data_IF_591639849786
#
_entry.id   IF_591639849786
#
_cell.length_a   1.000
_cell.length_b   1.000
_cell.length_c   1.000
_cell.angle_alpha   90.00
_cell.angle_beta   90.00
_cell.angle_gamma   90.00
#
_symmetry.space_group_name_H-M   'P 1'
#
loop_
_entity.id
_entity.type
_entity.pdbx_description
1 polymer ?
#
# COMPACT_ATOMS: atom_id res chain seq x y z
N UNK A 1 -13.79 -8.44 -23.45
CA UNK A 1 -14.06 -8.62 -22.21
C UNK A 1 -14.68 -7.72 -21.40
N UNK A 2 -15.29 -8.20 -20.38
CA UNK A 2 -16.17 -6.82 -19.24
C UNK A 2 -14.57 -6.40 -18.50
N UNK A 3 -14.56 -5.24 -18.30
CA UNK A 3 -13.45 -4.71 -17.35
C UNK A 3 -13.64 -5.01 -16.14
N UNK A 4 -15.08 -5.16 -15.13
CA UNK A 4 -15.40 -5.79 -14.49
C UNK A 4 -15.18 -6.61 -13.55
N UNK A 5 -14.87 -7.63 -14.71
CA UNK A 5 -14.20 -9.27 -14.83
C UNK A 5 -12.86 -9.20 -14.88
N UNK A 6 -12.05 -8.38 -15.40
CA UNK A 6 -10.66 -8.39 -15.23
C UNK A 6 -10.72 -8.06 -14.29
N UNK A 7 -11.04 -6.40 -13.66
CA UNK A 7 -10.51 -6.63 -12.07
C UNK A 7 -11.07 -7.50 -11.32
N UNK A 8 -11.88 -7.97 -10.90
CA UNK A 8 -11.97 -9.44 -10.10
C UNK A 8 -11.01 -10.25 -10.16
N UNK A 9 -10.96 -10.71 -11.29
CA UNK A 9 -9.58 -11.77 -11.80
C UNK A 9 -8.25 -11.42 -11.32
N UNK A 10 -7.70 -9.66 -11.04
CA UNK A 10 -6.96 -9.45 -10.70
C UNK A 10 -6.49 -9.06 -9.50
N UNK A 11 -7.75 -8.96 -8.70
CA UNK A 11 -7.99 -9.14 -6.93
C UNK A 11 -7.98 -10.36 -6.54
N UNK A 12 -8.43 -10.98 -7.22
CA UNK A 12 -8.07 -12.95 -6.68
C UNK A 12 -6.99 -13.28 -6.89
N UNK A 13 -5.94 -13.02 -7.76
CA UNK A 13 -5.03 -13.37 -8.00
C UNK A 13 -3.79 -12.67 -6.84
N UNK A 14 -4.08 -11.43 -7.39
CA UNK A 14 -3.47 -10.35 -5.63
C UNK A 14 -3.77 -11.02 -4.75
N UNK A 15 -4.56 -11.11 -4.45
CA UNK A 15 -4.92 -11.94 -2.97
C UNK A 15 -4.36 -13.37 -2.94
N UNK A 16 -4.30 -14.13 -3.43
CA UNK A 16 -3.61 -15.36 -3.76
C UNK A 16 -2.37 -15.54 -3.50
N UNK A 17 -1.38 -14.14 -3.92
CA UNK A 17 -0.34 -14.02 -3.80
C UNK A 17 0.43 -13.14 -2.47
N UNK A 18 -0.40 -12.34 -1.96
CA UNK A 18 -0.38 -12.29 -0.61
C UNK A 18 -0.66 -13.23 0.59
N UNK A 19 -1.68 -14.51 0.07
CA UNK A 19 -1.68 -15.53 1.08
C UNK A 19 -0.72 -16.60 1.07
N UNK A 20 0.08 -16.15 -0.04
CA UNK A 20 1.02 -17.35 -0.45
C UNK A 20 2.28 -17.22 0.72
N UNK A 21 3.29 -18.03 0.08
CA UNK A 21 4.88 -17.63 0.79
C UNK A 21 5.74 -17.01 0.09
N UNK A 22 5.68 -16.14 -0.78
CA UNK A 22 6.39 -15.78 -1.16
C UNK A 22 5.69 -14.44 -2.34
N UNK A 23 6.43 -13.13 -2.50
CA UNK A 23 6.27 -12.20 -3.83
C UNK A 23 6.67 -12.89 -4.95
N UNK A 24 5.80 -12.59 -6.18
CA UNK A 24 5.94 -12.68 -7.78
C UNK A 24 5.74 -11.78 -8.50
N UNK A 25 6.39 -10.64 -9.26
CA UNK A 25 6.29 -9.92 -9.84
C UNK A 25 6.14 -10.46 -11.53
N UNK A 26 5.71 -11.65 -11.42
CA UNK A 26 4.82 -12.20 -12.28
C UNK A 26 3.06 -11.73 -12.29
N UNK A 27 3.02 -11.71 -11.43
CA UNK A 27 1.36 -11.74 -11.02
C UNK A 27 1.14 -9.89 -10.99
N UNK A 28 2.01 -9.29 -11.41
CA UNK A 28 2.12 -7.98 -11.33
C UNK A 28 1.95 -7.16 -12.61
N UNK A 29 3.07 -8.35 -13.54
CA UNK A 29 3.04 -8.13 -14.77
C UNK A 29 2.19 -8.24 -15.48
N UNK A 30 1.56 -9.43 -14.93
CA UNK A 30 0.16 -10.02 -15.29
C UNK A 30 -1.28 -9.36 -15.58
N UNK A 31 -1.14 -8.83 -14.35
CA UNK A 31 -1.86 -7.80 -13.71
C UNK A 31 -2.02 -6.75 -14.83
N UNK A 32 -1.05 -5.54 -14.61
CA UNK A 32 -0.86 -4.76 -15.34
C UNK A 32 -1.05 -5.07 -17.27
N UNK A 33 -1.21 -5.96 -17.33
CA UNK A 33 -1.08 -6.35 -18.99
C UNK A 33 -2.43 -6.66 -19.07
N UNK A 34 -3.46 -7.04 -18.04
CA UNK A 34 -4.80 -7.79 -18.30
C UNK A 34 -5.57 -6.47 -18.35
N UNK A 35 -5.18 -5.18 -17.54
CA UNK A 35 -6.30 -4.10 -17.00
C UNK A 35 -5.61 -2.76 -18.34
N UNK A 36 -4.66 -3.15 -19.14
CA UNK A 36 -3.78 -2.47 -20.04
C UNK A 36 -3.35 -1.91 -19.74
N UNK A 37 -2.25 -1.33 -18.60
CA UNK A 37 -1.41 -0.40 -18.11
C UNK A 37 0.08 -0.83 -18.28
N UNK A 38 1.05 0.30 -18.07
CA UNK A 38 1.89 0.63 -17.98
C UNK A 38 2.71 0.86 -16.76
N UNK A 39 3.49 -1.18 -16.20
CA UNK A 39 3.74 -1.05 -15.13
C UNK A 39 5.37 -0.27 -15.41
N UNK A 40 6.28 0.70 -14.25
CA UNK A 40 6.95 1.41 -14.38
C UNK A 40 6.77 2.16 -13.18
N UNK A 41 8.48 2.82 -13.22
CA UNK A 41 8.81 4.02 -12.08
C UNK A 41 9.68 3.19 -10.82
N UNK A 42 9.21 3.75 -10.05
CA UNK A 42 10.13 3.55 -8.83
C UNK A 42 9.39 2.30 -7.98
N UNK A 43 8.23 2.52 -7.70
CA UNK A 43 7.37 1.69 -7.32
C UNK A 43 7.07 0.06 -7.79
N UNK A 44 7.61 -0.20 -9.39
CA UNK A 44 7.43 -1.28 -10.26
C UNK A 44 9.05 -1.70 -9.95
N UNK A 45 10.04 -0.75 -9.72
CA UNK A 45 11.67 -1.05 -9.98
C UNK A 45 11.72 -1.82 -8.38
N UNK A 46 11.43 -1.37 -6.91
CA UNK A 46 11.29 -1.88 -6.16
C UNK A 46 10.56 -2.86 -6.06
N UNK A 47 9.29 -3.56 -6.43
CA UNK A 47 8.32 -5.12 -6.45
C UNK A 47 9.22 -5.59 -7.33
N UNK A 48 9.72 -5.59 -8.32
CA UNK A 48 10.95 -6.29 -9.23
C UNK A 48 11.83 -6.78 -8.63
N UNK A 49 12.58 -5.86 -7.70
CA UNK A 49 14.12 -6.09 -6.96
C UNK A 49 13.64 -7.48 -5.45
N UNK A 50 12.47 -7.20 -5.56
CA UNK A 50 11.79 -8.39 -4.74
C UNK A 50 11.15 -9.61 -4.88
N UNK A 51 11.47 -9.96 -6.43
CA UNK A 51 10.54 -11.17 -6.84
C UNK A 51 11.27 -12.38 -5.94
N UNK A 52 10.48 -13.22 -6.26
CA UNK A 52 10.56 -15.01 -5.78
C UNK A 52 11.04 -14.70 -4.11
N UNK A 53 11.21 -12.62 -3.24
CA UNK A 53 11.31 -13.39 -2.01
C UNK A 53 10.41 -13.79 -1.18
N UNK A 54 10.81 -14.77 -0.33
CA UNK A 54 9.68 -15.04 1.06
C UNK A 54 9.09 -13.83 1.66
N UNK A 55 7.83 -13.68 2.12
CA UNK A 55 7.21 -12.78 2.95
C UNK A 55 8.06 -13.10 4.38
N UNK A 56 7.72 -13.73 5.26
CA UNK A 56 9.11 -14.47 6.35
C UNK A 56 10.42 -13.29 6.21
N UNK A 57 10.50 -13.52 4.87
CA UNK A 57 12.36 -12.93 5.08
C UNK A 57 12.28 -11.46 4.97
N UNK A 58 11.21 -11.00 4.60
CA UNK A 58 10.94 -9.23 4.64
C UNK A 58 10.68 -8.58 5.78
N UNK A 59 11.74 -7.19 5.60
CA UNK A 59 11.34 -6.36 7.05
C UNK A 59 9.81 -6.25 6.52
N UNK A 60 9.17 -6.09 8.38
CA UNK A 60 8.01 -5.76 8.53
C UNK A 60 7.51 -3.86 7.65
N UNK A 61 8.23 -3.44 7.54
CA UNK A 61 8.02 -2.29 6.60
C UNK A 61 8.06 -2.49 5.22
N UNK A 62 8.89 -3.06 4.74
CA UNK A 62 8.49 -3.27 3.61
C UNK A 62 7.75 -4.44 2.62
N UNK A 63 7.33 -5.41 3.69
CA UNK A 63 6.29 -5.63 3.52
C UNK A 63 4.57 -5.67 3.80
N UNK A 64 4.72 -4.51 4.44
CA UNK A 64 2.99 -3.73 4.72
C UNK A 64 2.91 -2.65 3.64
N UNK A 65 4.13 -2.24 3.23
CA UNK A 65 4.32 -1.13 2.12
C UNK A 65 3.42 -2.15 0.48
N UNK A 66 3.83 -3.24 0.53
CA UNK A 66 3.71 -3.92 -0.43
C UNK A 66 2.36 -3.47 -1.31
N UNK A 67 1.40 -3.80 -0.41
CA UNK A 67 0.07 -3.20 -1.02
C UNK A 67 0.17 -1.66 -1.81
N UNK A 68 0.43 -0.78 -1.47
CA UNK A 68 0.42 0.81 -1.75
C UNK A 68 1.69 0.82 -3.07
N UNK A 69 2.71 -0.39 -2.61
CA UNK A 69 3.86 -0.09 -4.17
C UNK A 69 2.51 -0.99 -5.68
N UNK A 70 1.57 -1.90 -5.17
CA UNK A 70 1.09 -2.45 -5.92
C UNK A 70 -0.22 -1.27 -6.44
N UNK A 71 -0.58 -0.65 -5.88
CA UNK A 71 -1.29 0.85 -5.76
C UNK A 71 -1.06 1.56 -6.91
N UNK A 72 0.39 2.48 -6.28
CA UNK A 72 1.25 3.26 -7.35
C UNK A 72 1.85 2.39 -8.91
N UNK A 73 1.87 1.48 -8.99
CA UNK A 73 2.11 0.24 -10.23
C UNK A 73 0.75 0.34 -11.61
N UNK A 74 -0.19 -0.37 -10.53
CA UNK A 74 -1.52 -0.78 -11.45
C UNK A 74 -2.30 0.39 -11.18
N UNK A 75 -2.14 1.72 -11.22
CA UNK A 75 -3.26 2.75 -11.01
C UNK A 75 -4.72 2.85 -9.89
N UNK A 76 -4.80 1.67 -9.53
CA UNK A 76 -6.32 1.29 -8.94
C UNK A 76 -6.30 1.21 -7.15
N UNK A 77 -7.02 1.90 -7.44
CA UNK A 77 -7.92 2.53 -5.57
C UNK A 77 -7.94 0.74 -5.03
N UNK A 78 -7.17 0.99 -4.03
CA UNK A 78 -6.91 -0.52 -2.92
C UNK A 78 -8.60 -1.08 -2.96
N UNK A 79 -8.67 -1.99 -3.78
CA UNK A 79 -10.00 -2.93 -3.43
C UNK A 79 -9.15 -3.85 -2.88
N UNK A 80 -8.15 -3.68 -2.58
CA UNK A 80 -7.33 -4.97 -1.24
C UNK A 80 -7.92 -4.87 0.65
N UNK A 81 -9.03 -5.78 0.45
CA UNK A 81 -9.61 -6.21 1.49
C UNK A 81 -8.64 -7.08 2.46
N UNK A 82 -7.66 -6.54 2.83
CA UNK A 82 -6.85 -7.08 3.56
C UNK A 82 -7.27 -6.78 4.72
N UNK A 83 -8.10 -8.26 5.43
CA UNK A 83 -8.27 -8.16 6.62
C UNK A 83 -7.26 -8.59 7.85
N UNK A 84 -6.38 -7.39 7.98
CA UNK A 84 -5.71 -7.64 8.82
C UNK A 84 -6.04 -8.49 10.10
N UNK A 85 -5.45 -9.74 9.93
CA UNK A 85 -5.49 -10.91 11.17
C UNK A 85 -4.44 -10.14 12.36
N UNK A 86 -4.93 -9.11 13.19
CA UNK A 86 -4.79 -8.24 14.59
C UNK A 86 -4.31 -6.79 14.23
N UNK A 87 -5.08 -6.46 14.51
CA UNK A 87 -5.25 -5.14 16.19
C UNK A 87 -4.47 -3.81 15.22
N UNK A 88 -5.89 -3.07 14.91
CA UNK A 88 -6.35 -1.85 15.89
C UNK A 88 -4.94 -0.85 15.51
N UNK A 89 -5.12 0.17 14.67
CA UNK A 89 -5.26 1.60 15.40
C UNK A 89 -5.68 2.59 14.12
N UNK A 90 -6.64 3.01 14.20
CA UNK A 90 -7.47 4.22 13.43
C UNK A 90 -7.29 5.62 14.10
N UNK A 91 -5.95 5.95 13.62
CA UNK A 91 -6.35 7.54 14.05
C UNK A 91 -6.35 8.09 13.01
N UNK A 92 -7.59 8.84 13.65
CA UNK A 92 -8.42 10.03 12.71
C UNK A 92 -7.82 11.01 12.69
N UNK A 93 -7.06 11.34 11.63
CA UNK A 93 -6.48 12.61 11.24
C UNK A 93 -7.47 13.90 11.18
N UNK A 94 -8.74 13.70 11.17
CA UNK A 94 -9.70 15.00 11.04
C UNK A 94 -9.96 15.14 12.58
N UNK A 95 -8.79 15.69 13.45
CA UNK A 95 -8.86 16.30 14.35
C UNK A 95 -7.84 16.99 14.41
N UNK A 96 -6.86 17.19 13.68
CA UNK A 96 -5.91 18.49 13.39
C UNK A 96 -6.63 19.81 13.16
N UNK A 97 -7.52 20.58 14.09
CA UNK A 97 -8.12 21.47 13.91
C UNK A 97 -6.61 22.57 14.38
N UNK A 98 -6.48 23.22 13.02
CA UNK A 98 -5.84 24.06 12.78
C UNK A 98 -6.45 25.47 13.12
N UNK A 99 -5.90 25.64 14.64
CA UNK A 99 -5.82 26.83 15.19
C UNK A 99 -4.65 27.12 15.60
N UNK A 100 -3.73 27.68 14.82
CA UNK A 100 -2.81 28.41 15.27
C UNK A 100 -3.23 29.75 15.73
N UNK A 101 -3.45 29.69 17.32
CA UNK A 101 -3.61 31.46 17.80
C UNK A 101 -2.43 31.37 18.35
N UNK A 102 -2.01 32.47 18.29
CA UNK A 102 -0.61 33.08 18.78
C UNK A 102 -1.20 33.41 20.29
N UNK A 103 0.01 32.56 21.09
CA UNK A 103 -0.28 33.45 22.63
C UNK A 103 1.12 34.07 22.73
N UNK A 104 1.53 35.43 22.82
CA UNK A 104 2.17 36.58 23.47
C UNK A 104 2.97 37.16 24.87
N UNK A 105 2.45 36.12 25.80
CA UNK A 105 2.62 36.58 27.23
C UNK A 105 3.08 35.59 28.23
N UNK A 106 4.25 34.88 28.31
CA UNK A 106 5.12 34.85 28.56
C UNK A 106 6.25 35.81 29.77
N UNK A 107 5.66 36.75 30.57
CA UNK A 107 6.65 37.38 31.65
C UNK A 107 7.06 36.43 32.84
N UNK A 108 8.15 36.15 32.93
CA UNK A 108 9.21 35.70 33.91
C UNK A 108 9.31 37.20 34.34
N UNK A 109 9.31 37.39 35.27
CA UNK A 109 10.21 37.87 36.63
C UNK A 109 9.81 37.44 37.87
N UNK A 110 10.61 37.23 38.20
CA UNK A 110 10.84 36.58 39.90
C UNK A 110 11.61 37.75 40.77
N UNK A 111 11.12 37.70 42.13
CA UNK A 111 11.73 38.91 42.84
C UNK A 111 10.40 40.30 42.89
#
# INVERSE_FOLDING_TARGET
>A
MDQHIKELAVIAALNNMIKGKYFRMSVIDAAAKLLERHASGDAYDVLHMIDFVYFENMPVELRDSIPGLIQDVLGTSPIFRFTSVNKGFMIDLSSYSTQTKRQPWLRLTNR
#
